data_IF_286132240346
#
_entry.id   IF_286132240346
#
_cell.length_a   1.000
_cell.length_b   1.000
_cell.length_c   1.000
_cell.angle_alpha   90.00
_cell.angle_beta   90.00
_cell.angle_gamma   90.00
#
_symmetry.space_group_name_H-M   'P 1'
#
loop_
_entity.id
_entity.type
_entity.pdbx_description
1 polymer ?
#
# COMPACT_ATOMS: atom_id res chain seq x y z
N UNK A 1 4.02 26.06 -1.20
CA UNK A 1 2.64 24.98 -0.51
C UNK A 1 2.77 26.00 0.87
N UNK A 2 1.75 26.83 0.92
CA UNK A 2 1.32 27.92 2.12
C UNK A 2 0.71 26.85 3.62
N UNK A 3 -0.21 25.92 3.40
CA UNK A 3 -0.72 25.30 4.39
C UNK A 3 -0.21 23.92 5.09
N UNK A 4 0.47 23.41 3.99
CA UNK A 4 0.92 22.13 3.58
C UNK A 4 2.28 22.11 3.87
N UNK A 5 3.39 22.65 4.50
CA UNK A 5 4.48 22.59 5.13
C UNK A 5 5.53 21.18 5.91
N UNK A 6 6.44 20.57 5.23
CA UNK A 6 7.40 19.75 6.09
C UNK A 6 6.27 18.05 6.04
N UNK A 7 5.00 17.51 4.75
CA UNK A 7 4.34 16.88 5.05
C UNK A 7 4.72 15.72 4.46
N UNK A 8 5.39 14.67 4.90
CA UNK A 8 6.61 13.14 4.35
C UNK A 8 5.28 12.49 4.36
N UNK A 9 4.22 11.94 4.85
CA UNK A 9 3.12 10.63 5.32
C UNK A 9 1.81 11.51 5.38
N UNK A 10 1.30 10.29 4.21
CA UNK A 10 -0.66 10.40 4.10
C UNK A 10 -1.41 10.61 5.84
N UNK A 11 -0.92 10.35 6.57
CA UNK A 11 -1.98 9.91 7.49
C UNK A 11 -1.43 11.42 8.13
N UNK A 12 -0.20 12.22 8.51
CA UNK A 12 -0.42 13.56 8.54
C UNK A 12 -0.62 14.39 7.56
N UNK A 13 -0.59 14.19 6.29
CA UNK A 13 -1.67 15.33 5.25
C UNK A 13 -2.82 14.93 6.02
N UNK A 14 -3.74 13.67 5.57
CA UNK A 14 -4.97 13.88 5.99
C UNK A 14 -5.47 14.38 7.57
N UNK A 15 -4.81 14.49 8.67
CA UNK A 15 -5.38 14.87 9.83
C UNK A 15 -4.95 16.23 9.61
N UNK A 16 -3.78 16.92 8.99
CA UNK A 16 -3.73 18.35 9.01
C UNK A 16 -4.98 18.93 7.88
N UNK A 17 -5.62 18.40 6.94
CA UNK A 17 -6.19 18.99 6.17
C UNK A 17 -7.41 18.34 6.76
N UNK A 18 -8.34 17.66 7.76
CA UNK A 18 -9.26 17.65 8.38
C UNK A 18 -9.07 19.15 9.40
N UNK A 19 -8.19 19.23 10.05
CA UNK A 19 -8.14 20.74 10.68
C UNK A 19 -8.35 21.44 10.22
N UNK A 20 -7.52 21.96 9.24
CA UNK A 20 -7.65 23.06 7.98
C UNK A 20 -9.07 23.11 7.65
N UNK A 21 -9.66 22.39 7.15
CA UNK A 21 -11.28 22.23 6.62
C UNK A 21 -12.21 22.32 7.73
N UNK A 22 -12.22 22.59 8.96
CA UNK A 22 -12.97 22.48 10.10
C UNK A 22 -12.68 24.09 10.66
N UNK A 23 -11.42 24.72 10.38
CA UNK A 23 -11.48 25.92 10.82
C UNK A 23 -11.69 26.86 9.93
N UNK A 24 -11.70 26.46 8.17
CA UNK A 24 -12.22 27.14 7.13
C UNK A 24 -13.25 26.83 6.41
N UNK A 25 -14.43 25.97 7.11
CA UNK A 25 -15.39 25.48 6.55
C UNK A 25 -16.21 26.73 6.28
N UNK A 26 -17.18 26.73 5.24
CA UNK A 26 -17.89 28.10 4.84
C UNK A 26 -19.41 27.88 5.74
N UNK A 27 -19.49 27.12 6.01
CA UNK A 27 -20.76 26.62 7.03
C UNK A 27 -20.43 27.14 8.65
N UNK A 28 -18.94 27.27 9.05
CA UNK A 28 -18.40 27.91 9.99
C UNK A 28 -18.52 29.50 9.99
N UNK A 29 -18.59 29.76 8.94
CA UNK A 29 -17.86 31.03 8.87
C UNK A 29 -16.73 31.58 7.67
N UNK A 30 -16.22 30.40 7.64
CA UNK A 30 -14.99 30.00 6.77
C UNK A 30 -14.96 30.68 5.34
N UNK A 31 -13.64 31.09 4.78
CA UNK A 31 -13.87 31.74 3.58
C UNK A 31 -13.91 30.64 2.56
N UNK A 32 -14.65 30.12 1.52
CA UNK A 32 -14.56 29.21 0.38
C UNK A 32 -12.96 29.53 -0.96
N UNK A 33 -12.50 30.60 -0.52
CA UNK A 33 -11.36 30.94 -1.51
C UNK A 33 -10.12 30.18 -0.77
N UNK A 34 -10.05 30.13 0.61
CA UNK A 34 -8.75 29.41 1.21
C UNK A 34 -9.11 28.10 1.30
N UNK A 35 -10.86 27.67 1.92
CA UNK A 35 -11.05 26.01 1.63
C UNK A 35 -10.51 25.45 0.71
N UNK A 36 -10.76 26.19 -0.97
CA UNK A 36 -10.82 25.59 -2.19
C UNK A 36 -9.00 25.55 -2.24
N UNK A 37 -8.10 26.38 -2.10
CA UNK A 37 -6.94 26.33 -1.93
C UNK A 37 -6.15 25.38 -1.32
N UNK A 38 -6.62 25.13 0.19
CA UNK A 38 -6.55 24.16 0.82
C UNK A 38 -6.74 22.36 0.35
N UNK A 39 -8.26 22.54 -0.70
CA UNK A 39 -8.34 21.06 -1.41
C UNK A 39 -7.49 21.32 -2.56
N UNK A 40 -6.57 22.16 -3.28
CA UNK A 40 -5.51 21.87 -4.34
C UNK A 40 -4.67 21.10 -3.62
N UNK A 41 -4.06 21.95 -3.10
CA UNK A 41 -2.53 21.51 -1.93
C UNK A 41 -2.91 20.11 -1.65
N UNK A 42 -3.57 19.73 -1.06
CA UNK A 42 -4.19 18.41 -0.71
C UNK A 42 -4.13 17.44 -1.28
N UNK A 43 -4.91 17.68 -2.55
CA UNK A 43 -4.98 16.82 -3.66
C UNK A 43 -3.38 16.57 -4.16
N UNK A 44 -2.97 17.51 -4.71
CA UNK A 44 -1.72 17.86 -5.17
C UNK A 44 -0.49 16.54 -4.51
N UNK A 45 -0.69 17.27 -3.30
CA UNK A 45 0.41 16.25 -2.33
C UNK A 45 -0.18 14.46 -2.37
N UNK A 46 -1.12 14.36 -1.62
CA UNK A 46 -1.74 13.12 -1.89
C UNK A 46 -1.34 12.02 -3.09
N UNK A 47 -1.88 12.95 -4.27
CA UNK A 47 -1.24 12.24 -5.32
C UNK A 47 0.64 11.95 -5.66
N UNK A 48 1.16 13.00 -5.01
CA UNK A 48 2.67 12.70 -5.31
C UNK A 48 3.22 11.79 -4.08
N UNK A 49 2.13 12.05 -2.99
CA UNK A 49 2.56 10.60 -2.12
C UNK A 49 2.14 9.65 -1.94
N UNK A 50 0.65 9.45 -2.68
CA UNK A 50 0.41 7.77 -3.50
C UNK A 50 1.40 7.19 -4.66
N UNK A 51 1.81 7.80 -5.69
CA UNK A 51 2.46 7.52 -6.88
C UNK A 51 3.47 6.86 -5.98
N UNK A 52 4.21 7.22 -5.05
CA UNK A 52 5.59 6.64 -4.50
C UNK A 52 5.13 5.20 -3.46
N UNK A 53 3.90 4.87 -3.40
CA UNK A 53 3.44 4.02 -3.32
C UNK A 53 3.27 2.13 -4.54
N UNK A 54 3.01 2.94 -5.53
CA UNK A 54 2.86 2.22 -6.40
C UNK A 54 3.89 1.00 -7.32
N UNK A 55 4.81 1.80 -7.14
CA UNK A 55 5.94 1.08 -7.94
C UNK A 55 6.71 0.30 -6.46
N UNK A 56 6.58 0.58 -5.22
CA UNK A 56 7.08 -0.55 -4.14
C UNK A 56 7.11 -1.59 -3.95
N UNK A 57 5.77 -2.09 -4.53
CA UNK A 57 4.88 -3.31 -4.46
C UNK A 57 4.40 -4.03 -5.96
N UNK A 58 5.26 -3.70 -7.10
CA UNK A 58 5.40 -4.69 -7.97
C UNK A 58 5.99 -6.03 -7.52
N UNK A 59 5.44 -6.87 -7.77
CA UNK A 59 5.38 -8.23 -7.96
C UNK A 59 6.57 -8.57 -9.42
N UNK A 60 7.44 -9.12 -9.00
CA UNK A 60 8.60 -9.51 -10.17
C UNK A 60 8.52 -11.21 -10.22
N UNK A 61 8.32 -11.57 -11.01
CA UNK A 61 8.97 -13.27 -11.96
C UNK A 61 10.32 -13.55 -10.99
N UNK A 62 10.77 -14.79 -10.30
CA UNK A 62 11.59 -14.86 -9.57
C UNK A 62 11.46 -13.86 -8.18
N UNK A 63 11.21 -13.18 -7.92
CA UNK A 63 10.98 -12.89 -6.41
C UNK A 63 10.56 -13.79 -5.82
N UNK A 64 11.49 -14.02 -4.52
CA UNK A 64 11.37 -14.75 -3.35
C UNK A 64 10.30 -14.71 -2.48
N UNK A 65 9.10 -15.20 -2.26
CA UNK A 65 7.99 -14.87 -1.52
C UNK A 65 7.70 -15.69 -0.23
N UNK A 66 6.93 -15.86 0.79
CA UNK A 66 6.99 -16.76 1.80
C UNK A 66 5.49 -17.56 1.64
N UNK A 67 5.12 -19.10 2.13
CA UNK A 67 4.05 -19.54 2.07
C UNK A 67 4.25 -19.64 3.24
N UNK A 68 3.45 -19.22 4.26
CA UNK A 68 3.04 -19.99 5.81
C UNK A 68 4.75 -19.76 6.26
N UNK A 69 5.38 -18.92 6.05
CA UNK A 69 7.16 -18.59 6.14
C UNK A 69 7.73 -19.70 5.66
N UNK A 70 7.49 -20.88 4.62
CA UNK A 70 8.18 -21.45 3.65
C UNK A 70 8.68 -20.59 2.81
N UNK A 71 10.00 -21.00 2.54
CA UNK A 71 10.20 -20.16 1.25
C UNK A 71 9.79 -20.78 0.09
N UNK A 72 9.31 -19.69 -0.92
CA UNK A 72 9.18 -20.25 -2.35
C UNK A 72 9.66 -19.27 -3.24
N UNK A 73 9.35 -19.20 -4.66
CA UNK A 73 9.50 -18.75 -5.81
C UNK A 73 8.51 -17.85 -6.68
N UNK A 74 8.27 -16.86 -6.98
CA UNK A 74 7.38 -16.47 -8.12
C UNK A 74 7.46 -16.64 -9.48
N UNK A 75 6.85 -18.11 -10.08
CA UNK A 75 6.93 -18.04 -11.52
C UNK A 75 6.12 -18.06 -12.60
N UNK A 76 4.98 -17.24 -12.28
CA UNK A 76 4.18 -16.02 -13.11
C UNK A 76 3.59 -15.71 -12.02
N UNK A 77 3.03 -14.47 -12.91
CA UNK A 77 1.99 -13.19 -12.81
C UNK A 77 0.95 -13.16 -13.66
N UNK A 78 0.07 -13.49 -13.32
CA UNK A 78 -1.50 -13.30 -14.23
C UNK A 78 -2.14 -12.29 -13.74
N UNK A 79 -3.33 -11.72 -14.12
CA UNK A 79 -4.17 -10.63 -13.93
C UNK A 79 -4.36 -10.39 -12.45
N UNK A 80 -5.51 -11.83 -12.42
CA UNK A 80 -5.60 -11.85 -10.99
C UNK A 80 -5.40 -13.24 -10.12
N UNK A 81 -4.22 -13.83 -10.42
CA UNK A 81 -3.32 -15.42 -9.98
C UNK A 81 -2.13 -14.62 -10.06
N UNK A 82 -0.88 -15.64 -9.15
CA UNK A 82 0.24 -15.43 -9.07
C UNK A 82 0.24 -17.10 -9.17
N UNK A 83 1.25 -17.73 -9.27
CA UNK A 83 2.02 -18.91 -9.32
C UNK A 83 3.35 -18.90 -8.73
N UNK A 84 3.54 -19.92 -7.41
CA UNK A 84 4.53 -19.68 -7.06
C UNK A 84 4.94 -20.91 -6.47
N UNK A 85 6.27 -21.44 -7.08
CA UNK A 85 7.17 -22.63 -6.86
C UNK A 85 7.52 -23.10 -5.10
N UNK A 86 7.61 -23.66 -4.24
CA UNK A 86 8.01 -23.77 -2.99
C UNK A 86 9.52 -24.40 -3.40
N UNK A 87 10.55 -23.88 -2.69
CA UNK A 87 12.05 -23.89 -3.11
C UNK A 87 12.57 -25.61 -2.14
N UNK A 88 11.26 -25.91 -1.22
CA UNK A 88 11.92 -27.48 -0.41
C UNK A 88 11.14 -27.84 -0.70
N UNK A 89 10.12 -28.23 -1.65
CA UNK A 89 9.35 -29.73 -2.22
C UNK A 89 9.19 -29.44 -3.77
N UNK A 90 9.73 -28.04 -4.61
CA UNK A 90 9.43 -27.85 -5.67
C UNK A 90 7.98 -27.70 -6.31
N UNK A 91 7.30 -28.29 -5.31
CA UNK A 91 5.84 -27.89 -5.15
C UNK A 91 5.11 -26.83 -6.32
N UNK A 92 4.21 -26.91 -6.75
CA UNK A 92 3.58 -25.34 -7.49
C UNK A 92 2.21 -25.19 -6.85
N UNK A 93 1.70 -24.07 -6.29
CA UNK A 93 0.60 -23.38 -6.33
C UNK A 93 0.21 -22.22 -6.34
N UNK A 94 -1.28 -22.06 -6.57
CA UNK A 94 -1.86 -20.70 -7.21
C UNK A 94 -2.35 -19.86 -5.76
N UNK A 95 -2.21 -18.78 -6.21
CA UNK A 95 -2.42 -17.72 -5.03
C UNK A 95 -3.27 -16.26 -5.66
N UNK A 96 -4.38 -16.09 -5.22
CA UNK A 96 -4.82 -15.32 -5.52
C UNK A 96 -4.03 -13.63 -5.68
N UNK A 97 -4.21 -13.28 -6.49
CA UNK A 97 -3.33 -11.67 -6.70
C UNK A 97 -3.74 -10.99 -5.05
N UNK A 98 -4.87 -10.46 -5.56
CA UNK A 98 -5.73 -9.47 -4.31
C UNK A 98 -5.68 -10.15 -3.15
N UNK A 99 -5.88 -11.20 -2.56
CA UNK A 99 -6.16 -12.07 -1.49
C UNK A 99 -4.93 -12.19 -0.67
N UNK A 100 -3.92 -13.07 -1.74
CA UNK A 100 -2.53 -13.73 -0.95
C UNK A 100 -3.08 -14.94 -0.73
N UNK A 101 -4.13 -15.41 -0.61
CA UNK A 101 -4.69 -16.80 -0.34
C UNK A 101 -4.53 -18.05 -1.16
N UNK A 102 -4.02 -18.80 -1.29
CA UNK A 102 -4.23 -20.01 -2.06
C UNK A 102 -5.57 -20.57 -2.31
N UNK A 103 -5.66 -20.92 -4.06
CA UNK A 103 -7.03 -20.87 -4.47
C UNK A 103 -7.46 -22.43 -4.14
N UNK A 104 -6.11 -23.55 -3.85
CA UNK A 104 -6.59 -24.87 -3.42
C UNK A 104 -6.47 -25.75 -1.95
N UNK A 105 -6.08 -24.49 -0.93
CA UNK A 105 -5.75 -24.20 -0.09
C UNK A 105 -5.95 -23.38 1.16
N UNK A 106 -7.19 -23.01 1.26
CA UNK A 106 -7.25 -21.31 1.83
C UNK A 106 -6.51 -21.18 3.04
N UNK A 107 -6.16 -22.18 3.93
CA UNK A 107 -5.16 -22.11 5.06
C UNK A 107 -3.65 -21.54 4.66
N UNK A 108 -3.06 -21.53 3.14
CA UNK A 108 -2.09 -20.66 2.85
C UNK A 108 -2.01 -19.40 2.69
N UNK A 109 -0.89 -18.92 2.92
CA UNK A 109 -1.32 -17.48 2.83
C UNK A 109 -0.08 -17.40 2.25
N UNK A 110 0.10 -16.25 1.15
CA UNK A 110 1.43 -15.53 0.83
C UNK A 110 1.77 -14.61 1.20
N UNK A 111 3.07 -14.15 1.61
CA UNK A 111 3.79 -12.97 2.04
C UNK A 111 4.78 -12.94 1.45
N UNK A 112 5.12 -11.69 1.57
CA UNK A 112 6.43 -11.05 0.54
C UNK A 112 7.21 -10.97 1.81
N UNK A 113 7.01 -10.76 3.00
CA UNK A 113 8.02 -10.63 4.04
C UNK A 113 8.03 -11.76 4.75
N UNK A 114 9.16 -12.31 5.24
CA UNK A 114 9.06 -13.45 6.09
C UNK A 114 8.89 -13.24 7.66
N UNK A 115 7.52 -14.08 8.02
CA UNK A 115 6.92 -13.73 9.53
C UNK A 115 8.36 -13.99 10.36
N UNK A 116 8.69 -13.13 11.11
CA UNK A 116 10.05 -13.11 11.61
C UNK A 116 11.06 -12.51 11.53
N UNK A 117 11.35 -11.02 10.80
CA UNK A 117 11.77 -9.97 10.97
C UNK A 117 11.23 -9.21 11.54
N UNK A 118 11.06 -8.84 13.33
CA UNK A 118 10.68 -7.91 13.76
C UNK A 118 12.03 -7.35 13.77
N UNK A 119 12.24 -6.38 12.84
CA UNK A 119 13.14 -5.32 12.96
C UNK A 119 12.40 -4.35 14.35
N UNK A 120 12.77 -4.90 15.29
CA UNK A 120 12.87 -3.76 16.56
C UNK A 120 14.35 -2.65 16.03
N UNK A 121 14.16 -1.75 15.46
CA UNK A 121 15.26 -0.17 15.85
C UNK A 121 14.49 0.28 16.00
#
# INVERSE_FOLDING_TARGET
MRYFSGISDINSLTLIYRRLAMLNHPDMGGNPEVMKSINIEYEQLKSHLSGKNKEKNALHINQEVYVNSSPAKIIHIGEFIIIVQSLLTNRKAIFNKKSGICLSNPELKLSIIKYGEHVRL
#
